data_IF_127574565796
#
_entry.id   IF_127574565796
#
_cell.length_a   1.000
_cell.length_b   1.000
_cell.length_c   1.000
_cell.angle_alpha   90.00
_cell.angle_beta   90.00
_cell.angle_gamma   90.00
#
_symmetry.space_group_name_H-M   'P 1'
#
loop_
_entity.id
_entity.type
_entity.pdbx_description
1 polymer ?
#
# COMPACT_ATOMS: atom_id res chain seq x y z
N UNK A 1 -20.36 0.56 12.47
CA UNK A 1 -19.98 -0.50 10.93
C UNK A 1 -18.42 0.08 10.63
N UNK A 2 -17.63 -0.68 10.33
CA UNK A 2 -16.11 -0.21 9.71
C UNK A 2 -16.02 0.76 8.89
N UNK A 3 -16.89 0.29 7.60
CA UNK A 3 -17.13 1.24 6.72
C UNK A 3 -17.88 2.67 7.10
N UNK A 4 -18.12 2.74 7.93
CA UNK A 4 -18.23 4.40 8.10
C UNK A 4 -17.27 4.96 8.16
N UNK A 5 -16.01 4.35 8.72
CA UNK A 5 -14.91 5.48 8.88
C UNK A 5 -13.94 5.04 7.72
N UNK A 6 -13.99 4.19 6.43
CA UNK A 6 -13.44 4.00 5.62
C UNK A 6 -13.90 4.49 4.03
N UNK A 7 -15.41 4.16 4.12
CA UNK A 7 -16.22 4.05 2.76
C UNK A 7 -16.03 2.66 2.40
N UNK A 8 -17.30 2.78 1.43
CA UNK A 8 -16.76 1.25 0.57
C UNK A 8 -16.78 1.31 -1.22
N UNK A 9 -16.29 2.65 -1.49
CA UNK A 9 -16.00 2.72 -2.91
C UNK A 9 -14.71 2.55 -3.84
N UNK A 10 -14.21 2.05 -2.70
CA UNK A 10 -12.52 1.09 -3.58
C UNK A 10 -12.13 -0.15 -2.93
N UNK A 11 -13.43 -0.72 -2.19
CA UNK A 11 -13.46 -2.10 -1.68
C UNK A 11 -13.17 -3.02 -3.02
N UNK A 12 -12.40 -4.00 -3.03
CA UNK A 12 -12.67 -4.78 -4.11
C UNK A 12 -13.97 -6.01 -3.44
N UNK A 13 -14.65 -6.90 -4.50
CA UNK A 13 -15.36 -7.51 -4.18
C UNK A 13 -15.14 -9.10 -3.74
N UNK A 14 -15.10 -9.21 -2.93
CA UNK A 14 -14.50 -10.75 -1.83
C UNK A 14 -15.85 -11.82 -1.72
N UNK A 15 -15.18 -13.31 -2.66
CA UNK A 15 -16.29 -13.94 -2.23
C UNK A 15 -15.66 -15.25 -1.53
N UNK A 16 -16.48 -15.82 -0.59
CA UNK A 16 -16.16 -17.14 0.66
C UNK A 16 -16.95 -17.84 -0.41
N UNK A 17 -15.78 -19.38 -1.02
CA UNK A 17 -16.38 -20.39 -1.73
C UNK A 17 -17.78 -21.17 -0.66
N UNK A 18 -17.38 -21.35 0.73
CA UNK A 18 -18.49 -21.73 2.17
C UNK A 18 -18.55 -20.96 2.81
N UNK A 19 -19.02 -21.18 3.70
CA UNK A 19 -19.74 -20.15 5.12
C UNK A 19 -18.23 -20.03 6.07
N UNK A 20 -17.32 -21.41 6.08
CA UNK A 20 -16.20 -21.74 6.77
C UNK A 20 -14.98 -21.18 6.13
N UNK A 21 -15.37 -20.72 4.88
CA UNK A 21 -14.04 -20.66 3.74
C UNK A 21 -13.29 -19.23 4.17
N UNK A 22 -11.96 -18.83 3.67
CA UNK A 22 -11.49 -17.75 3.67
C UNK A 22 -12.13 -16.63 2.63
N UNK A 23 -12.44 -15.80 3.15
CA UNK A 23 -12.95 -14.66 1.78
C UNK A 23 -11.59 -14.02 0.95
N UNK A 24 -12.05 -14.21 -0.15
CA UNK A 24 -10.72 -13.92 -1.43
C UNK A 24 -10.95 -12.77 -2.37
N UNK A 25 -10.42 -11.86 -2.84
CA UNK A 25 -10.85 -10.66 -3.46
C UNK A 25 -10.00 -10.92 -4.47
N UNK A 26 -10.42 -10.66 -5.75
CA UNK A 26 -9.39 -11.16 -7.20
C UNK A 26 -9.38 -9.50 -7.47
N UNK A 27 -7.71 -8.79 -7.84
CA UNK A 27 -7.94 -7.45 -8.22
C UNK A 27 -7.13 -7.81 -9.28
N UNK A 28 -7.47 -7.34 -10.64
CA UNK A 28 -6.35 -7.34 -12.09
C UNK A 28 -5.84 -6.05 -11.49
N UNK A 29 -4.55 -5.74 -11.94
CA UNK A 29 -3.34 -4.83 -11.99
C UNK A 29 -3.08 -4.72 -12.84
N UNK A 30 -2.12 -3.70 -13.53
CA UNK A 30 -1.42 -3.77 -14.66
C UNK A 30 -0.26 -4.84 -14.59
N UNK A 31 0.00 -5.11 -13.47
CA UNK A 31 1.23 -5.82 -13.15
C UNK A 31 0.90 -7.13 -13.18
N UNK A 32 -0.61 -7.18 -12.94
CA UNK A 32 -0.65 -8.75 -12.81
C UNK A 32 -2.07 -8.99 -11.96
N UNK A 33 -2.66 -10.30 -11.89
CA UNK A 33 -3.72 -10.35 -10.77
C UNK A 33 -3.18 -10.50 -9.11
N UNK A 34 -3.56 -9.74 -8.78
CA UNK A 34 -3.77 -9.96 -7.12
C UNK A 34 -4.67 -10.28 -6.12
N UNK A 35 -4.44 -11.58 -5.47
CA UNK A 35 -5.87 -12.01 -4.77
C UNK A 35 -5.45 -11.76 -3.46
N UNK A 36 -5.99 -10.89 -2.42
CA UNK A 36 -6.23 -11.12 -1.26
C UNK A 36 -7.25 -11.90 -0.53
N UNK A 37 -6.60 -12.40 0.47
CA UNK A 37 -7.49 -13.27 1.46
C UNK A 37 -7.58 -12.72 2.57
N UNK A 38 -8.55 -13.02 3.27
CA UNK A 38 -8.90 -12.88 4.85
C UNK A 38 -8.93 -14.29 5.36
N UNK A 39 -8.34 -14.42 6.52
CA UNK A 39 -8.51 -15.39 7.36
C UNK A 39 -9.54 -16.25 7.59
N UNK A 40 -9.91 -16.90 7.32
CA UNK A 40 -11.24 -17.28 8.54
C UNK A 40 -11.63 -17.58 9.69
N UNK A 41 -10.52 -17.31 10.62
CA UNK A 41 -10.67 -16.94 11.97
C UNK A 41 -9.36 -15.70 12.15
N UNK A 42 -9.49 -14.69 13.14
CA UNK A 42 -8.68 -13.79 13.49
C UNK A 42 -7.33 -14.15 13.86
N UNK A 43 -6.98 -15.43 14.10
CA UNK A 43 -5.20 -15.66 14.82
C UNK A 43 -4.98 -16.07 13.16
N UNK A 44 -5.44 -16.44 12.05
CA UNK A 44 -5.08 -16.36 10.66
C UNK A 44 -4.34 -15.51 10.33
N UNK A 45 -3.76 -15.34 9.20
CA UNK A 45 -3.41 -14.65 8.31
C UNK A 45 -3.64 -13.98 7.39
N UNK A 46 -3.80 -12.32 6.96
CA UNK A 46 -4.28 -11.48 6.33
C UNK A 46 -2.71 -11.82 5.07
N UNK A 47 -3.41 -12.51 3.57
CA UNK A 47 -2.56 -12.84 2.45
C UNK A 47 -3.07 -11.63 0.99
N UNK A 48 -1.68 -11.17 0.74
CA UNK A 48 -1.78 -10.78 -0.04
C UNK A 48 -0.78 -11.31 -0.98
N UNK A 49 -1.34 -12.05 -2.28
CA UNK A 49 -0.21 -13.08 -3.14
C UNK A 49 -0.61 -12.60 -4.55
N UNK A 50 0.43 -12.09 -5.02
CA UNK A 50 0.88 -11.50 -6.56
C UNK A 50 1.03 -12.73 -7.40
N UNK A 51 1.05 -12.52 -9.14
CA UNK A 51 0.94 -13.06 -10.27
C UNK A 51 2.16 -13.61 -10.15
N UNK A 52 3.23 -12.87 -9.79
CA UNK A 52 4.68 -12.99 -9.57
C UNK A 52 5.64 -14.15 -8.60
N UNK A 53 4.54 -14.68 -7.67
CA UNK A 53 4.74 -15.38 -6.70
C UNK A 53 5.32 -14.46 -4.97
N UNK A 54 5.22 -13.87 -5.08
CA UNK A 54 5.37 -12.72 -4.25
C UNK A 54 4.51 -12.64 -3.43
N UNK A 55 4.48 -12.84 -1.85
CA UNK A 55 3.41 -13.01 -0.88
C UNK A 55 4.13 -11.79 0.53
N UNK A 56 2.82 -11.11 0.70
CA UNK A 56 3.38 -10.37 2.07
C UNK A 56 1.53 -10.84 2.76
N UNK A 57 2.42 -11.21 3.79
CA UNK A 57 1.39 -11.92 4.77
C UNK A 57 1.29 -10.51 6.23
N UNK A 58 0.27 -10.49 6.47
CA UNK A 58 -0.39 -9.25 8.28
C UNK A 58 -0.97 -10.48 8.99
N UNK A 59 -0.35 -10.12 10.52
CA UNK A 59 -1.21 -11.01 11.22
C UNK A 59 -2.63 -9.78 11.96
N UNK A 60 -3.74 -10.30 12.35
CA UNK A 60 -4.18 -9.34 13.16
C UNK A 60 -4.01 -9.25 14.42
N UNK A 61 -3.94 -8.14 14.67
CA UNK A 61 -3.22 -7.41 16.29
C UNK A 61 -4.02 -8.47 17.39
N UNK A 62 -2.94 -9.00 18.72
CA UNK A 62 -3.95 -9.57 19.61
C UNK A 62 -4.93 -10.49 19.61
N UNK A 63 -5.19 -11.20 18.05
CA UNK A 63 -5.97 -11.81 17.80
C UNK A 63 -6.65 -13.02 18.38
N UNK A 64 -7.58 -13.45 19.12
CA UNK A 64 -8.53 -14.64 19.60
C UNK A 64 -9.03 -14.94 18.27
N UNK A 65 -8.80 -16.60 18.67
CA UNK A 65 -9.48 -17.64 17.32
C UNK A 65 -11.21 -17.06 17.36
N UNK A 66 -11.44 -16.40 16.76
CA UNK A 66 -12.72 -15.80 16.27
C UNK A 66 -13.18 -15.71 14.77
N UNK A 67 -14.31 -16.85 14.61
CA UNK A 67 -14.69 -16.71 13.23
C UNK A 67 -15.08 -15.60 12.32
N UNK A 68 -14.38 -15.28 11.30
CA UNK A 68 -15.14 -14.19 10.36
C UNK A 68 -16.11 -13.96 10.10
N UNK A 69 -16.63 -12.67 10.16
CA UNK A 69 -18.28 -12.74 9.56
C UNK A 69 -18.72 -11.73 8.36
N UNK A 70 -18.56 -11.96 7.39
CA UNK A 70 -18.90 -11.55 5.96
C UNK A 70 -19.67 -10.07 6.31
N UNK A 71 -19.34 -8.57 6.55
CA UNK A 71 -20.08 -7.69 6.55
C UNK A 71 -19.81 -7.56 4.77
N UNK A 72 -21.06 -6.59 4.33
CA UNK A 72 -21.36 -5.74 2.81
C UNK A 72 -19.83 -5.55 2.48
N UNK A 73 -19.86 -5.31 1.12
CA UNK A 73 -19.00 -4.91 0.09
C UNK A 73 -17.69 -5.50 0.04
N UNK A 74 -17.63 -6.85 1.22
CA UNK A 74 -16.12 -7.53 0.91
C UNK A 74 -15.31 -7.59 2.20
N UNK A 75 -15.67 -6.24 3.07
CA UNK A 75 -15.30 -6.21 4.60
C UNK A 75 -15.24 -7.77 5.45
N UNK A 76 -14.77 -8.40 5.87
CA UNK A 76 -15.01 -9.41 7.03
C UNK A 76 -14.67 -8.99 8.35
N UNK A 77 -15.43 -9.14 8.97
CA UNK A 77 -15.42 -8.64 10.81
C UNK A 77 -15.02 -9.55 11.42
N UNK A 78 -14.12 -9.47 12.48
CA UNK A 78 -14.28 -10.19 13.33
C UNK A 78 -14.20 -9.85 14.87
N UNK A 79 -15.97 -10.40 15.55
CA UNK A 79 -15.77 -8.81 16.64
C UNK A 79 -15.34 -9.96 17.95
N UNK A 80 -14.72 -8.79 18.68
CA UNK A 80 -13.98 -9.62 20.21
C UNK A 80 -12.94 -9.81 19.72
N UNK A 81 -12.27 -10.13 18.16
CA UNK A 81 -11.36 -10.66 18.25
C UNK A 81 -10.29 -9.89 18.97
N UNK A 82 -9.76 -8.68 19.35
CA UNK A 82 -8.06 -8.05 19.73
C UNK A 82 -9.07 -7.88 21.31
N UNK A 83 -10.07 -8.61 21.71
CA UNK A 83 -10.13 -8.30 23.22
C UNK A 83 -11.68 -7.92 23.23
N UNK A 84 -12.38 -7.86 24.54
CA UNK A 84 -13.52 -7.81 24.20
C UNK A 84 -13.81 -6.05 23.63
N UNK A 85 -13.56 -5.17 23.82
CA UNK A 85 -13.28 -3.63 23.59
C UNK A 85 -12.99 -3.00 22.12
N UNK A 86 -12.19 -4.72 21.86
CA UNK A 86 -11.74 -4.25 20.45
C UNK A 86 -12.02 -5.10 19.12
N UNK A 87 -12.87 -4.88 18.05
CA UNK A 87 -13.01 -5.80 16.73
C UNK A 87 -11.95 -5.60 15.73
N UNK A 88 -11.60 -6.19 14.90
CA UNK A 88 -10.87 -6.49 14.09
C UNK A 88 -11.24 -6.66 12.58
N UNK A 89 -11.24 -6.35 11.50
CA UNK A 89 -11.62 -6.19 10.15
C UNK A 89 -10.73 -6.51 8.93
N UNK A 90 -10.91 -6.98 8.23
CA UNK A 90 -9.81 -7.11 6.82
C UNK A 90 -11.02 -6.78 5.74
N UNK A 91 -10.65 -6.03 4.62
CA UNK A 91 -11.07 -5.11 3.87
C UNK A 91 -10.09 -4.86 2.53
N UNK A 92 -10.29 -6.20 1.43
CA UNK A 92 -9.52 -6.31 0.38
C UNK A 92 -9.90 -4.71 -0.56
N UNK A 93 -9.19 -4.20 -1.12
CA UNK A 93 -9.00 -2.77 -1.62
C UNK A 93 -8.93 -3.36 -3.42
N UNK A 94 -9.58 -2.44 -4.06
CA UNK A 94 -9.68 -2.38 -5.88
C UNK A 94 -8.50 -2.56 -6.35
N UNK A 95 -7.45 -1.28 -5.45
CA UNK A 95 -6.18 -1.49 -5.88
C UNK A 95 -5.22 -2.64 -5.70
N UNK A 96 -5.78 -3.77 -4.99
CA UNK A 96 -4.85 -5.21 -4.74
C UNK A 96 -4.27 -5.17 -3.53
N UNK A 97 -4.93 -3.88 -2.59
CA UNK A 97 -4.07 -3.94 -0.97
C UNK A 97 -5.12 -4.71 -0.23
N UNK A 98 -5.01 -4.67 0.65
CA UNK A 98 -6.12 -4.98 2.08
C UNK A 98 -5.44 -4.25 3.37
N UNK A 99 -6.87 -3.74 4.11
CA UNK A 99 -6.54 -2.84 5.63
C UNK A 99 -6.91 -4.21 6.31
N UNK A 100 -6.14 -3.82 7.00
CA UNK A 100 -6.36 -4.95 8.88
C UNK A 100 -6.88 -3.92 9.57
N UNK A 101 -7.88 -3.92 10.28
CA UNK A 101 -8.86 -2.50 10.90
C UNK A 101 -8.24 -2.95 11.99
N UNK A 102 -8.91 -2.19 13.25
CA UNK A 102 -8.73 -2.24 14.76
C UNK A 102 -9.93 -1.17 14.90
N UNK A 103 -10.76 -1.86 14.80
CA UNK A 103 -11.93 -0.61 15.71
C UNK A 103 -12.03 -0.90 17.77
N UNK A 104 -11.51 0.26 18.17
CA UNK A 104 -11.42 0.54 19.83
C UNK A 104 -13.50 1.38 19.85
N UNK A 105 -13.90 0.18 20.63
CA UNK A 105 -15.27 0.29 20.60
C UNK A 105 -15.38 1.41 21.91
N UNK A 106 -14.43 1.62 22.85
CA UNK A 106 -14.85 2.86 24.05
C UNK A 106 -13.23 3.66 24.00
N UNK A 107 -12.97 3.90 25.26
CA UNK A 107 -11.92 4.64 26.13
C UNK A 107 -10.75 3.54 26.41
N UNK A 108 -11.51 2.09 26.81
CA UNK A 108 -10.98 1.62 28.05
C UNK A 108 -10.05 0.14 26.29
N UNK A 109 -10.12 0.66 25.27
CA UNK A 109 -9.52 -0.16 24.73
C UNK A 109 -8.27 -0.37 24.51
N UNK A 110 -7.55 -1.59 24.08
CA UNK A 110 -5.70 -1.22 23.95
C UNK A 110 -5.75 -0.24 22.55
N UNK A 111 -4.56 0.64 22.84
CA UNK A 111 -4.53 1.58 22.20
C UNK A 111 -2.83 1.02 21.25
N UNK A 112 -2.53 0.39 21.64
CA UNK A 112 -1.12 -0.27 20.71
C UNK A 112 -1.48 -1.59 20.36
N UNK A 113 -1.20 -1.86 19.36
CA UNK A 113 -1.47 -2.87 18.14
C UNK A 113 -0.73 -3.67 17.45
N UNK A 114 -0.57 -4.40 17.07
CA UNK A 114 1.10 -5.51 16.51
C UNK A 114 0.79 -5.85 15.67
N UNK A 115 1.00 -5.66 14.08
CA UNK A 115 0.62 -6.71 13.42
C UNK A 115 2.18 -7.06 13.14
N UNK A 116 1.97 -8.44 12.95
CA UNK A 116 3.23 -9.09 12.62
C UNK A 116 3.13 -9.64 11.24
N UNK A 117 4.25 -9.05 10.65
CA UNK A 117 4.36 -8.93 8.67
C UNK A 117 5.55 -10.23 8.40
N UNK A 118 5.06 -11.00 7.92
CA UNK A 118 5.81 -12.12 7.05
C UNK A 118 5.81 -11.14 5.66
N UNK A 119 7.13 -10.61 5.22
CA UNK A 119 7.47 -10.44 4.21
C UNK A 119 8.27 -11.23 2.68
N UNK A 120 8.44 -11.13 1.76
CA UNK A 120 8.94 -12.15 0.64
C UNK A 120 10.75 -11.73 1.16
N UNK A 121 11.38 -13.34 1.42
CA UNK A 121 12.25 -13.49 1.46
C UNK A 121 13.22 -12.42 0.58
N UNK A 122 14.50 -11.88 1.95
CA UNK A 122 15.23 -11.09 1.15
C UNK A 122 14.72 -9.80 1.41
N UNK A 123 13.42 -9.43 1.90
CA UNK A 123 13.19 -8.41 1.98
C UNK A 123 12.75 -7.67 3.17
N UNK A 124 12.72 -6.40 3.46
CA UNK A 124 12.27 -5.44 4.42
C UNK A 124 11.66 -4.10 4.25
N UNK A 125 10.94 -3.52 5.91
CA UNK A 125 10.71 -2.31 5.73
C UNK A 125 11.39 -1.17 5.71
N UNK A 126 11.50 -0.49 4.68
CA UNK A 126 12.66 1.22 4.61
C UNK A 126 11.62 2.02 5.07
N UNK A 127 11.57 3.26 5.79
CA UNK A 127 10.31 4.32 6.00
C UNK A 127 10.71 4.60 4.60
N UNK A 128 9.06 5.48 4.22
CA UNK A 128 9.44 6.32 2.82
C UNK A 128 9.22 7.76 2.97
N UNK A 129 9.27 8.11 4.32
CA UNK A 129 10.08 9.51 4.59
C UNK A 129 8.10 10.19 4.81
N UNK A 130 7.18 9.67 4.87
CA UNK A 130 5.76 10.32 4.98
C UNK A 130 4.86 9.78 6.33
N UNK A 131 5.76 8.92 6.95
CA UNK A 131 4.84 7.78 7.92
C UNK A 131 4.53 6.39 7.77
N UNK A 132 4.35 5.86 6.75
CA UNK A 132 5.02 4.44 5.66
C UNK A 132 5.43 4.05 5.80
N UNK A 133 5.55 2.76 4.72
CA UNK A 133 7.00 1.64 4.98
C UNK A 133 6.56 1.81 3.14
N UNK A 134 7.90 1.04 2.71
CA UNK A 134 8.05 0.55 1.62
C UNK A 134 8.46 -0.98 1.87
N UNK A 135 8.16 -1.97 1.12
CA UNK A 135 8.54 -3.12 1.25
C UNK A 135 9.67 -3.39 -0.03
N UNK A 136 10.94 -3.76 0.51
CA UNK A 136 11.99 -3.28 -0.24
C UNK A 136 12.77 -4.61 -0.39
N UNK A 137 13.34 -4.89 -1.63
CA UNK A 137 14.31 -5.97 -1.35
C UNK A 137 15.52 -5.98 -2.70
N UNK A 138 16.94 -6.44 -2.08
CA UNK A 138 18.46 -5.81 -2.22
C UNK A 138 17.85 -6.55 -4.02
N UNK A 139 18.68 -6.40 -4.58
CA UNK A 139 18.98 -7.03 -6.12
C UNK A 139 20.14 -6.74 -6.11
N UNK A 140 20.42 -5.94 -5.91
CA UNK A 140 22.67 -5.49 -5.73
C UNK A 140 22.95 -4.37 -5.15
N UNK A 141 24.45 -3.92 -5.00
CA UNK A 141 24.95 -2.78 -4.54
C UNK A 141 23.37 -1.53 -4.57
N UNK A 142 23.15 -1.16 -6.07
CA UNK A 142 22.98 0.00 -6.14
C UNK A 142 21.56 -0.20 -7.15
N UNK A 143 20.76 -1.57 -6.47
CA UNK A 143 19.62 -2.12 -7.18
C UNK A 143 18.66 -2.37 -5.91
N UNK A 144 17.58 -1.69 -5.60
CA UNK A 144 16.69 -1.58 -4.82
C UNK A 144 15.50 -2.27 -5.30
N UNK A 145 14.46 -3.44 -5.89
CA UNK A 145 13.27 -3.53 -5.72
C UNK A 145 11.90 -3.19 -4.79
N UNK A 146 11.30 -2.71 -5.06
CA UNK A 146 10.22 -2.03 -4.26
C UNK A 146 8.98 -3.17 -4.97
N UNK A 147 8.62 -3.86 -3.43
CA UNK A 147 7.62 -4.92 -4.22
C UNK A 147 6.10 -4.59 -3.21
N UNK A 148 6.13 -3.76 -2.76
CA UNK A 148 5.03 -3.30 -1.60
C UNK A 148 4.81 -1.94 -1.40
N UNK A 149 4.17 -1.86 -0.36
CA UNK A 149 4.18 -0.35 0.73
C UNK A 149 2.85 -0.86 2.14
N UNK A 150 3.66 -0.69 2.81
CA UNK A 150 2.59 -0.37 4.07
C UNK A 150 2.18 1.42 3.89
N UNK A 151 0.90 1.82 3.69
CA UNK A 151 0.37 3.29 4.09
C UNK A 151 0.72 3.77 5.08
N UNK A 152 0.36 5.44 5.30
CA UNK A 152 0.67 6.43 6.45
C UNK A 152 -0.29 5.65 7.10
N UNK A 153 -0.11 5.90 8.64
CA UNK A 153 -1.00 5.55 9.84
C UNK A 153 -2.18 6.58 9.89
N UNK A 154 -3.49 6.03 9.92
CA UNK A 154 -4.43 6.94 10.12
C UNK A 154 -5.59 5.97 11.13
N UNK A 155 -6.14 6.83 11.40
CA UNK A 155 -7.86 6.91 12.39
C UNK A 155 -8.52 8.05 12.62
N UNK A 156 -9.50 7.70 12.68
CA UNK A 156 -10.59 8.16 12.69
C UNK A 156 -11.89 8.05 13.79
N UNK A 157 -12.36 8.84 14.50
CA UNK A 157 -13.62 8.83 15.43
C UNK A 157 -14.85 8.77 14.39
N UNK A 158 -15.89 8.08 15.49
CA UNK A 158 -17.10 7.90 15.34
C UNK A 158 -17.80 9.35 14.45
N UNK A 159 -17.06 10.34 14.35
CA UNK A 159 -17.26 11.43 13.90
C UNK A 159 -17.02 11.74 12.47
N UNK A 160 -15.87 10.96 12.11
CA UNK A 160 -14.91 10.91 11.02
C UNK A 160 -13.59 11.80 11.00
N UNK A 161 -13.58 12.44 12.48
CA UNK A 161 -12.59 13.28 12.92
C UNK A 161 -11.30 12.47 12.65
N UNK A 162 -10.01 13.18 12.63
CA UNK A 162 -8.69 12.67 12.73
C UNK A 162 -8.47 12.10 13.99
N UNK A 163 -8.08 11.15 14.54
CA UNK A 163 -7.29 10.35 15.93
C UNK A 163 -5.66 10.65 15.72
N UNK A 164 -4.98 11.10 16.22
CA UNK A 164 -3.75 11.25 16.30
C UNK A 164 -3.18 9.45 16.37
N UNK A 165 -2.69 8.93 15.01
CA UNK A 165 -1.63 7.68 15.25
C UNK A 165 -0.40 8.01 14.63
N UNK A 166 0.19 6.71 15.00
CA UNK A 166 1.78 6.64 14.39
C UNK A 166 1.99 5.27 14.22
N UNK A 167 3.09 4.48 13.56
CA UNK A 167 3.76 3.83 13.56
C UNK A 167 5.04 3.44 14.03
N UNK A 168 5.44 2.46 14.33
CA UNK A 168 6.86 1.92 14.83
C UNK A 168 7.05 0.88 14.43
N UNK A 169 8.52 0.62 13.94
CA UNK A 169 8.81 -0.88 13.87
C UNK A 169 9.13 -1.67 15.31
N UNK A 170 9.12 -3.05 15.61
CA UNK A 170 9.99 -3.74 16.66
C UNK A 170 10.40 -5.04 15.92
N UNK A 171 11.70 -5.02 15.96
CA UNK A 171 11.64 -6.36 14.66
C UNK A 171 10.76 -6.26 13.20
N UNK A 172 10.23 -7.30 13.45
CA UNK A 172 9.22 -7.54 12.27
C UNK A 172 8.15 -7.27 12.01
N UNK A 173 8.05 -6.50 13.35
CA UNK A 173 6.43 -6.01 13.63
C UNK A 173 5.98 -4.80 13.21
N UNK A 174 5.47 -4.07 12.56
CA UNK A 174 4.01 -3.04 12.78
C UNK A 174 3.62 -2.54 13.76
N UNK A 175 3.95 -1.50 14.74
CA UNK A 175 3.33 -1.41 15.78
C UNK A 175 2.44 0.08 16.07
N UNK A 176 1.12 0.04 15.70
CA UNK A 176 0.44 1.46 15.31
C UNK A 176 -0.12 1.52 17.14
N UNK A 177 0.01 3.38 16.99
CA UNK A 177 -0.41 3.55 18.59
C UNK A 177 -1.68 4.48 18.25
N UNK A 178 -2.74 4.06 18.63
CA UNK A 178 -3.49 5.58 18.39
C UNK A 178 -3.30 6.23 19.98
N UNK A 179 -4.00 7.27 20.11
CA UNK A 179 -3.67 8.26 20.31
C UNK A 179 -4.93 9.22 20.73
N UNK A 180 -6.27 8.92 21.24
CA UNK A 180 -8.11 9.42 21.79
C UNK A 180 -7.32 10.61 22.64
N UNK A 181 -8.05 11.78 22.42
CA UNK A 181 -7.79 13.03 23.45
C UNK A 181 -9.42 13.32 24.10
N UNK A 182 -9.22 13.98 24.72
CA UNK A 182 -10.61 13.92 25.44
C UNK A 182 -12.22 14.46 24.80
N UNK A 183 -11.59 14.92 23.93
CA UNK A 183 -12.70 15.30 22.40
C UNK A 183 -13.16 13.80 21.69
N UNK A 184 -12.44 13.13 21.19
CA UNK A 184 -12.70 12.01 20.88
C UNK A 184 -13.88 11.17 21.04
N UNK A 185 -14.24 11.11 19.79
CA UNK A 185 -15.52 10.20 20.19
C UNK A 185 -15.85 8.45 19.45
N UNK A 186 -15.93 7.63 20.24
CA UNK A 186 -15.71 6.02 20.14
C UNK A 186 -16.84 5.72 19.00
N UNK A 187 -16.67 4.79 18.04
CA UNK A 187 -15.69 3.83 17.99
C UNK A 187 -14.68 4.89 16.94
N UNK A 188 -13.33 4.52 17.76
CA UNK A 188 -12.48 4.66 16.69
C UNK A 188 -11.92 3.73 16.24
N UNK A 189 -11.92 4.11 14.20
CA UNK A 189 -11.49 3.08 13.37
C UNK A 189 -9.93 3.63 13.13
N UNK A 190 -8.83 2.59 12.96
CA UNK A 190 -7.58 2.65 12.57
C UNK A 190 -6.92 1.50 11.61
N UNK A 191 -5.96 1.49 11.22
CA UNK A 191 -5.62 0.14 9.98
C UNK A 191 -3.91 -0.02 10.35
N UNK A 192 -3.60 -0.73 9.43
CA UNK A 192 -2.68 0.11 8.69
C UNK A 192 -3.57 -0.99 7.03
N UNK A 193 -2.98 -0.24 6.02
CA UNK A 193 -3.02 -0.91 4.98
C UNK A 193 -1.69 -1.07 4.32
N UNK A 194 -1.76 -2.57 3.53
CA UNK A 194 -0.83 -2.86 2.72
C UNK A 194 -1.11 -2.91 2.03
N UNK A 195 -0.08 -3.00 0.45
CA UNK A 195 -0.45 -3.21 -0.83
C UNK A 195 0.83 -4.01 -1.49
N UNK A 196 0.35 -5.14 -2.57
CA UNK A 196 1.91 -5.70 -3.09
C UNK A 196 1.55 -5.60 -4.94
N UNK A 197 2.61 -5.21 -5.15
CA UNK A 197 2.59 -5.61 -6.75
C UNK A 197 1.97 -4.09 -7.65
N UNK A 198 1.63 -3.44 -7.01
CA UNK A 198 0.77 -2.53 -7.69
C UNK A 198 1.67 -1.26 -8.60
N UNK A 199 1.81 -1.05 -9.95
CA UNK A 199 2.63 -0.12 -10.54
C UNK A 199 2.53 0.30 -11.47
N UNK A 200 2.42 1.55 -11.28
CA UNK A 200 2.03 2.72 -12.18
C UNK A 200 3.09 2.39 -13.65
N UNK A 201 2.66 2.51 -14.65
CA UNK A 201 3.54 2.08 -15.95
C UNK A 201 3.29 3.09 -16.21
N UNK A 202 4.20 4.37 -16.83
CA UNK A 202 4.11 5.73 -17.21
C UNK A 202 4.91 5.83 -18.77
N UNK A 203 4.14 5.42 -19.57
CA UNK A 203 4.74 5.27 -21.42
C UNK A 203 4.99 6.86 -21.71
N UNK A 204 6.21 6.91 -22.33
CA UNK A 204 6.45 8.28 -22.96
C UNK A 204 6.70 7.79 -24.21
N UNK A 205 6.06 8.16 -25.07
CA UNK A 205 6.06 8.48 -26.61
C UNK A 205 7.68 9.35 -27.71
N UNK A 206 7.94 8.97 -28.23
CA UNK A 206 9.01 9.97 -29.33
C UNK A 206 9.16 11.07 -28.96
N UNK A 207 8.19 11.82 -29.62
CA UNK A 207 8.21 13.21 -28.67
C UNK A 207 8.55 13.68 -27.18
N UNK A 208 7.86 12.96 -26.51
CA UNK A 208 7.82 12.94 -24.77
C UNK A 208 9.65 12.62 -24.21
N UNK A 209 10.03 11.80 -24.94
CA UNK A 209 11.43 10.99 -24.59
C UNK A 209 12.52 12.08 -25.16
N UNK A 210 12.42 12.58 -26.57
CA UNK A 210 12.99 13.69 -26.87
C UNK A 210 12.95 14.76 -25.83
N UNK A 211 11.84 15.84 -25.68
CA UNK A 211 11.77 16.48 -24.92
C UNK A 211 12.40 16.32 -23.61
N UNK A 212 12.32 14.82 -23.02
CA UNK A 212 13.08 15.06 -21.59
C UNK A 212 14.67 14.69 -21.46
N UNK A 213 15.11 14.11 -23.09
CA UNK A 213 16.54 13.59 -23.07
C UNK A 213 17.08 15.03 -23.36
N UNK A 214 16.16 16.21 -24.18
CA UNK A 214 17.03 17.55 -24.79
C UNK A 214 16.89 18.84 -23.40
N UNK A 215 16.29 18.17 -22.13
CA UNK A 215 16.27 19.42 -20.81
C UNK A 215 17.53 19.48 -20.04
N UNK A 216 17.63 20.26 -19.69
CA UNK A 216 19.08 20.48 -18.72
C UNK A 216 18.62 19.49 -17.74
N UNK A 217 20.26 18.86 -16.90
CA UNK A 217 19.79 18.46 -15.99
C UNK A 217 19.38 18.55 -14.85
N UNK A 218 19.53 20.26 -14.58
CA UNK A 218 18.79 20.97 -13.60
C UNK A 218 17.67 21.08 -13.73
N UNK A 219 16.88 21.30 -14.62
CA UNK A 219 15.28 21.29 -14.63
C UNK A 219 14.96 19.58 -15.59
N UNK A 220 15.76 18.85 -14.99
CA UNK A 220 15.42 17.33 -15.58
C UNK A 220 13.98 16.93 -14.65
N UNK A 221 14.27 17.04 -13.57
CA UNK A 221 13.08 16.71 -12.80
C UNK A 221 12.29 17.61 -12.57
N UNK A 222 11.97 18.61 -12.65
CA UNK A 222 10.75 19.55 -12.75
C UNK A 222 10.20 19.42 -13.84
N UNK A 223 10.47 19.11 -14.77
CA UNK A 223 9.90 19.42 -16.08
C UNK A 223 9.56 17.10 -15.92
N UNK A 224 10.11 16.44 -15.83
CA UNK A 224 9.65 15.44 -15.39
C UNK A 224 8.48 15.23 -14.71
N UNK A 225 8.58 16.09 -13.39
CA UNK A 225 7.19 16.21 -12.95
C UNK A 225 5.65 16.86 -13.43
N UNK A 226 5.85 17.78 -13.98
CA UNK A 226 4.66 18.00 -14.54
C UNK A 226 4.20 16.77 -15.55
N UNK A 227 5.43 15.84 -16.39
CA UNK A 227 5.59 15.07 -17.79
C UNK A 227 4.36 13.55 -16.98
N UNK A 228 4.61 13.15 -15.72
CA UNK A 228 5.00 11.89 -15.02
C UNK A 228 4.17 11.91 -13.98
N UNK A 229 4.27 13.39 -13.23
CA UNK A 229 3.39 12.58 -12.03
C UNK A 229 2.08 13.29 -11.99
N UNK A 230 1.86 14.12 -12.71
CA UNK A 230 0.45 14.45 -13.11
C UNK A 230 0.01 13.54 -13.90
N UNK A 231 0.27 12.44 -13.88
CA UNK A 231 -0.46 11.25 -14.91
C UNK A 231 -0.98 10.53 -14.06
N UNK A 232 -0.26 10.84 -12.59
CA UNK A 232 -0.54 9.61 -11.37
C UNK A 232 -1.81 10.22 -10.91
N UNK A 233 -3.06 9.18 -10.76
CA UNK A 233 -4.34 9.89 -9.97
C UNK A 233 -4.37 9.63 -8.28
N UNK A 234 -3.76 8.84 -8.04
CA UNK A 234 -3.12 8.63 -6.42
C UNK A 234 -2.19 10.14 -5.99
N UNK A 235 -2.66 10.85 -5.21
CA UNK A 235 -2.06 11.66 -4.30
C UNK A 235 -0.80 11.38 -4.18
N UNK A 236 -0.53 10.12 -2.82
CA UNK A 236 0.37 9.76 -2.45
C UNK A 236 1.62 9.67 -3.09
N UNK A 237 1.00 8.65 -4.53
CA UNK A 237 1.98 7.89 -5.77
C UNK A 237 2.43 9.42 -6.32
N UNK A 238 1.84 10.52 -6.77
CA UNK A 238 2.25 11.77 -7.41
C UNK A 238 3.08 12.58 -6.40
N UNK A 239 3.07 12.61 -5.07
CA UNK A 239 4.06 13.46 -4.46
C UNK A 239 5.19 12.46 -4.31
N UNK A 240 5.35 11.20 -3.73
CA UNK A 240 6.58 10.46 -3.97
C UNK A 240 7.20 10.35 -5.21
N UNK A 241 6.70 10.38 -6.59
CA UNK A 241 7.22 10.37 -7.74
C UNK A 241 7.66 11.67 -8.25
N UNK A 242 7.44 13.12 -7.83
CA UNK A 242 8.00 14.09 -7.67
C UNK A 242 9.51 14.07 -6.70
N UNK A 243 9.92 13.50 -5.40
CA UNK A 243 11.05 12.95 -4.82
C UNK A 243 11.43 12.14 -5.43
N UNK A 244 11.12 10.97 -6.16
CA UNK A 244 12.05 10.04 -6.75
C UNK A 244 12.49 11.02 -8.03
N UNK A 245 11.94 11.15 -8.95
CA UNK A 245 12.68 11.93 -9.92
C UNK A 245 13.71 12.96 -9.62
N UNK A 246 13.47 13.68 -8.55
CA UNK A 246 14.23 14.56 -8.12
C UNK A 246 15.96 13.33 -7.70
N UNK A 247 15.70 12.79 -6.65
CA UNK A 247 16.49 11.88 -6.31
C UNK A 247 17.81 10.98 -7.66
N UNK A 248 16.41 10.45 -8.51
CA UNK A 248 16.80 9.65 -9.46
C UNK A 248 17.13 10.04 -10.78
N UNK A 249 17.21 11.84 -10.63
CA UNK A 249 17.69 12.33 -12.23
C UNK A 249 18.53 12.58 -13.14
N UNK A 250 19.78 11.68 -12.75
CA UNK A 250 20.60 11.65 -13.54
C UNK A 250 20.96 10.38 -14.45
N UNK A 251 20.09 9.23 -13.82
CA UNK A 251 19.94 7.90 -14.41
C UNK A 251 18.92 8.55 -15.17
N UNK A 252 17.62 8.43 -14.81
CA UNK A 252 16.52 8.73 -15.61
C UNK A 252 16.93 9.43 -16.87
N UNK A 253 17.28 10.79 -16.54
CA UNK A 253 18.01 11.44 -17.89
C UNK A 253 18.88 10.53 -18.90
N UNK A 254 19.73 10.07 -18.19
CA UNK A 254 20.42 9.19 -19.19
C UNK A 254 20.17 8.49 -20.09
N UNK A 255 18.42 7.24 -19.41
CA UNK A 255 18.08 6.75 -20.10
C UNK A 255 17.07 7.40 -21.19
N UNK A 256 16.64 8.63 -21.30
CA UNK A 256 15.95 9.63 -22.13
C UNK A 256 16.84 9.75 -23.36
N UNK A 257 18.04 10.23 -22.84
CA UNK A 257 19.16 10.27 -24.11
C UNK A 257 19.54 9.10 -24.71
N UNK A 258 19.84 8.13 -23.84
CA UNK A 258 19.61 6.77 -24.96
C UNK A 258 18.51 6.44 -25.18
N UNK A 259 17.41 6.68 -25.53
CA UNK A 259 16.15 6.29 -26.01
C UNK A 259 15.78 7.03 -27.32
N UNK A 260 16.31 8.59 -26.63
CA UNK A 260 16.10 9.41 -27.96
C UNK A 260 17.07 9.14 -28.94
N UNK A 261 18.46 8.82 -28.39
CA UNK A 261 19.39 8.46 -30.35
C UNK A 261 18.71 7.43 -30.69
N UNK A 262 18.70 5.86 -30.05
CA UNK A 262 17.84 4.86 -30.71
C UNK A 262 16.35 5.07 -31.45
N UNK A 263 15.44 6.27 -31.80
CA UNK A 263 14.60 6.42 -31.05
C UNK A 263 13.14 5.62 -30.94
N UNK A 264 13.50 5.04 -29.78
CA UNK A 264 12.45 4.63 -28.77
C UNK A 264 11.62 5.21 -27.96
N UNK A 265 10.60 4.40 -27.41
CA UNK A 265 9.76 4.76 -26.46
C UNK A 265 10.33 4.68 -24.93
N UNK A 266 10.19 4.97 -23.42
CA UNK A 266 10.41 4.56 -22.71
C UNK A 266 9.18 4.28 -21.86
N UNK A 267 9.51 2.92 -20.95
CA UNK A 267 8.17 3.49 -20.26
C UNK A 267 9.20 3.25 -18.18
N UNK A 268 8.30 3.78 -17.60
CA UNK A 268 8.14 3.28 -16.07
C UNK A 268 7.66 3.20 -15.26
N UNK A 269 8.00 2.11 -14.41
CA UNK A 269 7.65 1.93 -13.33
C UNK A 269 7.61 2.46 -12.32
N UNK A 270 6.69 2.87 -11.29
CA UNK A 270 6.43 3.42 -10.56
C UNK A 270 6.01 2.66 -9.38
N UNK A 271 6.10 2.80 -8.11
CA UNK A 271 5.40 1.92 -7.31
C UNK A 271 4.26 2.81 -6.51
N UNK A 272 3.38 2.08 -5.83
CA UNK A 272 2.27 2.67 -5.28
C UNK A 272 3.04 4.07 -4.71
N UNK A 273 3.80 4.08 -3.94
CA UNK A 273 4.12 5.88 -3.01
C UNK A 273 4.89 6.53 -3.96
N UNK A 274 4.86 5.98 -5.65
CA UNK A 274 5.87 6.94 -6.44
C UNK A 274 6.94 6.71 -7.02
N UNK A 275 7.36 5.41 -6.01
CA UNK A 275 9.20 5.36 -5.99
C UNK A 275 9.45 4.88 -7.78
N UNK A 276 10.00 5.48 -9.05
CA UNK A 276 10.60 5.05 -10.19
C UNK A 276 11.38 3.64 -9.63
N UNK A 277 10.83 2.55 -9.84
CA UNK A 277 11.66 1.17 -9.79
C UNK A 277 12.05 0.71 -10.96
N UNK A 278 11.61 0.97 -11.63
CA UNK A 278 12.83 0.47 -13.00
C UNK A 278 12.34 0.86 -14.66
N UNK A 279 13.11 0.88 -15.47
CA UNK A 279 12.35 1.48 -16.55
C UNK A 279 12.79 0.26 -18.05
N UNK A 280 12.26 0.62 -18.90
CA UNK A 280 12.28 -0.47 -20.27
C UNK A 280 12.28 0.61 -21.31
N UNK A 281 12.91 0.40 -22.47
CA UNK A 281 12.70 1.17 -23.77
C UNK A 281 12.65 -0.32 -24.51
N UNK A 282 11.27 0.15 -25.36
CA UNK A 282 10.59 -0.69 -26.87
C UNK A 282 10.78 0.17 -27.98
N UNK A 283 10.59 -0.35 -29.07
CA UNK A 283 10.35 -0.13 -29.79
C UNK A 283 8.21 0.54 -30.51
N UNK A 284 8.55 1.74 -30.57
CA UNK A 284 7.43 1.99 -31.29
C UNK A 284 7.38 2.21 -32.32
#
# INVERSE_FOLDING_TARGET
MVEHATGVADLAPSTAPAPDAAAKAITGTAAGQVTVTAPTEAGGLVELSAADGSRVRLGLPEAEDVAGVAAGSGTVVYPGAGGEDVDLAVQPTADGGARALVTLKDRSAARVHRFDLDLPEGSRLAPDGTGGYLIVREEGPDATAVLGAVDAPWAKDARGRAVRTAYRLEGDRLVQTVSPDAGTVFPVVADPKVSLGWSIYLRFGKSEVKKLAGTSVYHFAAVATVMACAKIPNAVAAAGCGAALTAQMASLRSQMQDAAKAGQCVEWKVSYVGVITGWKRYKC
#
